data_IF_454005955185
#
_entry.id   IF_454005955185
#
_cell.length_a   1.000
_cell.length_b   1.000
_cell.length_c   1.000
_cell.angle_alpha   90.00
_cell.angle_beta   90.00
_cell.angle_gamma   90.00
#
_symmetry.space_group_name_H-M   'P 1'
#
loop_
_entity.id
_entity.type
_entity.pdbx_description
1 polymer ?
#
# COMPACT_ATOMS: atom_id res chain seq x y z
N UNK A 1 54.59 -1.84 -27.56
CA UNK A 1 54.29 -2.74 -27.34
C UNK A 1 52.90 -2.45 -27.15
N UNK A 2 52.77 -0.75 -27.34
CA UNK A 2 51.19 -0.33 -27.39
C UNK A 2 50.35 -0.43 -27.95
N UNK A 3 51.57 0.22 -29.42
CA UNK A 3 50.57 0.98 -30.55
C UNK A 3 50.09 -0.23 -31.52
N UNK A 4 50.19 -1.41 -30.95
CA UNK A 4 49.60 -2.29 -32.07
C UNK A 4 48.08 -2.69 -31.38
N UNK A 5 47.07 -2.47 -30.60
CA UNK A 5 45.75 -2.87 -30.26
C UNK A 5 44.95 -1.80 -30.99
N UNK A 6 45.35 -0.73 -31.49
CA UNK A 6 44.42 -0.01 -31.83
C UNK A 6 44.31 0.10 -33.81
N UNK A 7 43.81 -1.09 -33.87
CA UNK A 7 43.26 -1.01 -34.95
C UNK A 7 42.19 -0.38 -35.13
N UNK A 8 42.17 0.56 -35.72
CA UNK A 8 40.91 1.50 -36.25
C UNK A 8 39.31 0.92 -35.94
N UNK A 9 39.37 -0.89 -36.64
CA UNK A 9 38.29 -0.98 -36.97
C UNK A 9 37.65 -1.92 -34.99
N UNK A 10 38.59 -2.01 -33.99
CA UNK A 10 38.86 -2.71 -33.09
C UNK A 10 38.22 -1.50 -31.81
N UNK A 11 38.76 -0.03 -32.18
CA UNK A 11 38.34 1.36 -31.28
C UNK A 11 36.76 1.11 -31.15
N UNK A 12 35.74 0.87 -31.87
CA UNK A 12 34.63 0.63 -31.88
C UNK A 12 33.79 -0.23 -30.78
N UNK A 13 34.58 -1.31 -31.14
CA UNK A 13 34.10 -2.33 -30.39
C UNK A 13 34.81 -1.96 -28.63
N UNK A 14 36.15 -1.55 -28.20
CA UNK A 14 36.46 -1.21 -26.86
C UNK A 14 36.14 -0.40 -26.63
N UNK A 15 35.63 0.55 -27.22
CA UNK A 15 34.59 2.00 -26.77
C UNK A 15 33.04 1.77 -26.66
N UNK A 16 32.59 0.26 -26.95
CA UNK A 16 31.27 -0.13 -26.34
C UNK A 16 31.54 -1.49 -25.45
N UNK A 17 32.18 -2.09 -25.37
CA UNK A 17 32.66 -2.91 -24.34
C UNK A 17 33.01 -1.51 -22.99
N UNK A 18 33.52 -0.50 -22.97
CA UNK A 18 33.91 0.24 -21.38
C UNK A 18 32.54 1.01 -20.89
N UNK A 19 31.75 1.24 -22.76
CA UNK A 19 30.18 1.85 -22.22
C UNK A 19 29.57 0.81 -21.73
N UNK A 20 29.35 -0.38 -22.24
CA UNK A 20 28.62 -1.63 -21.27
C UNK A 20 29.00 -1.62 -19.84
N UNK A 21 30.35 -1.55 -19.41
CA UNK A 21 30.83 -1.70 -17.89
C UNK A 21 30.70 -0.53 -17.02
N UNK A 22 30.27 1.00 -17.68
CA UNK A 22 30.10 1.84 -16.86
C UNK A 22 28.43 1.83 -16.33
N UNK A 23 27.91 1.33 -17.74
CA UNK A 23 26.28 1.02 -17.54
C UNK A 23 26.17 -0.14 -16.56
N UNK A 24 26.74 -0.82 -16.68
CA UNK A 24 26.28 -2.24 -15.47
C UNK A 24 26.54 -1.50 -14.18
N UNK A 25 27.81 -0.88 -13.74
CA UNK A 25 28.40 -0.34 -12.67
C UNK A 25 27.14 0.39 -12.37
N UNK A 26 26.61 1.44 -12.91
CA UNK A 26 26.14 2.48 -12.74
C UNK A 26 24.77 2.08 -12.24
N UNK A 27 24.12 1.24 -12.71
CA UNK A 27 23.03 0.13 -13.05
C UNK A 27 22.64 -0.66 -11.44
N UNK A 28 23.89 -1.36 -11.27
CA UNK A 28 23.55 -1.82 -10.39
C UNK A 28 23.87 -1.10 -8.76
N UNK A 29 24.73 0.19 -8.90
CA UNK A 29 24.35 1.39 -7.38
C UNK A 29 23.08 1.91 -7.29
N UNK A 30 22.51 2.41 -9.06
CA UNK A 30 20.81 3.08 -8.65
C UNK A 30 20.31 1.91 -7.96
N UNK A 31 20.14 0.20 -8.76
CA UNK A 31 19.27 -0.51 -7.99
C UNK A 31 19.13 -0.47 -6.77
N UNK A 32 20.58 -0.83 -5.91
CA UNK A 32 20.25 -1.32 -4.69
C UNK A 32 19.76 0.44 -3.84
N UNK A 33 20.05 1.45 -4.07
CA UNK A 33 19.52 2.30 -3.61
C UNK A 33 18.05 2.64 -3.52
N UNK A 34 17.38 2.81 -4.70
CA UNK A 34 16.01 2.49 -5.02
C UNK A 34 15.20 1.47 -4.41
N UNK A 35 15.47 0.35 -4.69
CA UNK A 35 15.01 -0.94 -3.97
C UNK A 35 14.40 -0.79 -2.76
N UNK A 36 15.23 -0.05 -1.69
CA UNK A 36 14.55 0.46 -0.42
C UNK A 36 13.45 1.15 -0.22
N UNK A 37 13.80 2.27 -1.57
CA UNK A 37 13.12 3.66 -1.23
C UNK A 37 11.09 2.89 -2.10
N UNK A 38 11.16 2.37 -2.68
CA UNK A 38 10.20 1.84 -3.57
C UNK A 38 9.55 0.56 -2.45
N UNK A 39 10.30 0.08 -1.70
CA UNK A 39 10.33 -1.07 -0.58
C UNK A 39 9.21 -0.37 -0.18
N UNK A 40 9.59 0.43 1.27
CA UNK A 40 8.78 1.11 2.44
C UNK A 40 7.64 2.17 1.50
N UNK A 41 7.78 2.81 0.60
CA UNK A 41 6.78 3.96 -0.07
C UNK A 41 5.61 2.81 -0.38
N UNK A 42 5.94 1.65 -0.74
CA UNK A 42 5.06 0.74 -1.36
C UNK A 42 4.05 0.14 -0.14
N UNK A 43 4.77 0.20 1.04
CA UNK A 43 3.87 -0.60 1.84
C UNK A 43 3.01 0.51 2.81
N UNK A 44 3.81 1.63 2.72
CA UNK A 44 2.52 2.67 3.56
C UNK A 44 1.84 3.00 2.33
N UNK A 45 1.97 3.28 1.57
CA UNK A 45 0.47 3.51 0.54
C UNK A 45 -0.06 2.44 0.52
N UNK A 46 0.44 1.01 0.72
CA UNK A 46 -0.85 -0.14 0.89
C UNK A 46 -1.65 0.32 1.83
N UNK A 47 -0.84 0.40 3.19
CA UNK A 47 -1.95 0.50 4.21
C UNK A 47 -2.59 1.71 4.51
N UNK A 48 -2.16 2.72 4.10
CA UNK A 48 -3.09 4.05 3.68
C UNK A 48 -4.36 3.71 2.68
N UNK A 49 -4.02 2.59 1.47
CA UNK A 49 -5.14 2.09 0.63
C UNK A 49 -6.28 1.19 1.31
N UNK A 50 -5.43 0.36 2.48
CA UNK A 50 -6.59 -0.39 2.83
C UNK A 50 -7.18 0.40 4.03
N UNK A 51 -6.67 1.33 4.81
CA UNK A 51 -7.44 1.81 5.92
C UNK A 51 -8.44 2.92 4.93
N UNK A 52 -7.97 3.50 4.00
CA UNK A 52 -9.33 4.07 2.92
C UNK A 52 -10.28 3.34 2.86
N UNK A 53 -9.97 1.93 2.29
CA UNK A 53 -10.83 1.04 1.68
C UNK A 53 -11.90 0.58 2.86
N UNK A 54 -11.51 0.46 4.14
CA UNK A 54 -11.88 0.24 5.41
C UNK A 54 -13.01 1.45 5.48
N UNK A 55 -12.22 2.20 5.83
CA UNK A 55 -13.37 3.77 5.91
C UNK A 55 -14.83 3.68 5.13
N UNK A 56 -14.00 3.75 3.67
CA UNK A 56 -15.22 3.75 2.89
C UNK A 56 -16.53 2.58 2.81
N UNK A 57 -15.77 1.31 3.11
CA UNK A 57 -16.92 0.04 3.40
C UNK A 57 -18.00 0.67 4.75
N UNK A 58 -17.24 1.07 5.75
CA UNK A 58 -17.72 1.78 6.85
C UNK A 58 -18.66 2.59 6.53
N UNK A 59 -18.54 3.95 5.72
CA UNK A 59 -19.34 4.92 5.82
C UNK A 59 -20.31 4.28 4.60
N UNK A 60 -20.50 3.39 3.89
CA UNK A 60 -21.36 2.59 3.23
C UNK A 60 -22.43 1.77 3.84
N UNK A 61 -21.91 1.44 5.00
CA UNK A 61 -22.60 0.67 5.64
C UNK A 61 -23.40 1.58 6.68
N UNK A 62 -22.78 2.95 7.31
CA UNK A 62 -24.09 3.70 7.51
C UNK A 62 -24.89 4.13 6.87
N UNK A 63 -24.23 4.44 5.82
CA UNK A 63 -25.30 4.84 4.56
C UNK A 63 -26.52 4.02 4.53
N UNK A 64 -26.88 2.33 4.63
CA UNK A 64 -27.39 1.43 4.12
C UNK A 64 -28.00 1.02 5.61
N UNK A 65 -27.71 1.80 6.84
CA UNK A 65 -28.02 1.63 7.82
C UNK A 65 -28.58 2.50 8.68
N UNK A 66 -29.14 3.44 7.90
CA UNK A 66 -29.46 5.06 8.48
C UNK A 66 -30.31 4.53 9.74
N UNK A 67 -31.14 3.74 10.12
CA UNK A 67 -31.49 3.90 11.84
C UNK A 67 -30.50 3.20 12.72
N UNK A 68 -29.63 3.24 12.50
CA UNK A 68 -28.46 3.09 13.24
C UNK A 68 -28.13 4.18 14.37
N UNK A 69 -28.81 5.77 13.96
CA UNK A 69 -28.67 7.22 13.87
C UNK A 69 -29.46 7.44 14.58
N UNK A 70 -30.94 6.92 14.78
CA UNK A 70 -32.23 7.41 14.72
C UNK A 70 -31.75 8.32 16.79
N UNK A 71 -31.28 7.98 17.52
CA UNK A 71 -31.20 7.88 18.94
C UNK A 71 -29.72 8.80 19.30
N UNK A 72 -29.06 8.39 18.11
CA UNK A 72 -27.13 8.58 18.54
C UNK A 72 -26.82 9.50 17.17
N UNK A 73 -25.74 10.42 17.48
CA UNK A 73 -25.08 11.20 15.96
C UNK A 73 -23.60 9.68 15.94
N UNK A 74 -23.37 8.85 16.36
CA UNK A 74 -22.27 8.09 16.07
C UNK A 74 -22.89 7.17 17.10
N UNK A 75 -21.73 5.83 15.94
CA UNK A 75 -21.83 4.54 16.39
C UNK A 75 -20.50 4.22 16.20
N UNK A 76 -20.08 2.76 16.94
CA UNK A 76 -18.93 2.26 17.29
C UNK A 76 -18.86 1.00 16.24
N UNK A 77 -18.38 0.67 16.06
CA UNK A 77 -18.12 -0.92 15.10
C UNK A 77 -16.65 -1.02 15.24
N UNK A 78 -16.18 -2.77 15.05
CA UNK A 78 -15.32 -2.76 14.27
C UNK A 78 -14.85 -3.22 12.99
N UNK A 79 -13.84 -3.44 12.30
CA UNK A 79 -13.48 -4.14 11.55
C UNK A 79 -14.26 -5.20 10.86
N UNK A 80 -13.79 -5.88 12.13
CA UNK A 80 -14.69 -7.71 12.11
C UNK A 80 -16.50 -7.64 11.77
N UNK A 81 -17.33 -6.44 12.70
CA UNK A 81 -18.02 -6.03 12.36
C UNK A 81 -18.72 -6.31 10.81
N UNK A 82 -17.98 -5.10 9.95
CA UNK A 82 -18.08 -5.20 8.60
C UNK A 82 -17.63 -6.42 7.60
N UNK A 83 -16.70 -7.11 8.16
CA UNK A 83 -16.71 -8.60 7.66
C UNK A 83 -17.60 -9.57 7.86
N UNK A 84 -17.99 -10.02 9.54
CA UNK A 84 -19.60 -10.63 9.81
C UNK A 84 -20.80 -10.27 8.78
N UNK A 85 -20.76 -8.80 8.92
CA UNK A 85 -21.89 -8.05 7.84
C UNK A 85 -21.78 -8.21 6.45
N UNK A 86 -20.81 -9.29 5.91
CA UNK A 86 -20.95 -9.16 4.33
C UNK A 86 -20.22 -7.75 3.66
N UNK A 87 -19.79 -6.51 4.22
CA UNK A 87 -19.28 -5.23 4.05
C UNK A 87 -18.12 -5.59 3.54
N UNK A 88 -17.46 -5.94 4.04
CA UNK A 88 -15.87 -6.46 4.09
C UNK A 88 -15.05 -7.75 3.56
N UNK A 89 -14.93 -8.03 2.54
CA UNK A 89 -13.86 -9.25 2.02
C UNK A 89 -12.70 -9.10 3.42
N UNK A 90 -12.25 -10.64 3.56
CA UNK A 90 -11.40 -11.16 4.35
C UNK A 90 -10.68 -12.45 3.71
N UNK A 91 -9.22 -12.57 4.30
CA UNK A 91 -9.07 -13.71 3.24
C UNK A 91 -9.86 -15.37 4.21
N UNK A 92 -9.43 -16.41 4.05
CA UNK A 92 -9.94 -17.53 3.73
C UNK A 92 -10.31 -17.46 5.44
N UNK A 93 -9.44 -16.90 6.87
CA UNK A 93 -9.38 -17.40 7.62
C UNK A 93 -10.18 -16.28 8.52
N UNK A 94 -10.78 -15.72 7.70
CA UNK A 94 -11.58 -14.17 8.34
C UNK A 94 -10.70 -12.86 8.88
N UNK A 95 -9.19 -13.23 8.47
CA UNK A 95 -8.58 -11.97 8.78
C UNK A 95 -7.75 -11.29 8.08
N UNK A 96 -8.41 -9.63 8.42
CA UNK A 96 -7.39 -8.81 7.54
C UNK A 96 -5.73 -8.28 8.68
N UNK A 97 -4.59 -8.56 7.50
CA UNK A 97 -3.55 -8.29 8.37
C UNK A 97 -2.79 -6.95 7.86
N UNK A 98 -2.39 -6.25 8.59
CA UNK A 98 -1.62 -4.97 8.28
C UNK A 98 -0.76 -5.15 7.54
N UNK A 99 -0.43 -4.74 6.49
CA UNK A 99 0.34 -4.62 5.13
C UNK A 99 2.33 -4.20 5.98
N UNK A 100 2.00 -3.54 6.86
CA UNK A 100 3.24 -2.79 7.36
C UNK A 100 3.97 -3.95 8.53
N UNK A 101 2.85 -4.75 8.95
CA UNK A 101 3.47 -5.75 10.35
C UNK A 101 2.31 -6.99 10.11
N UNK A 102 2.75 -8.31 9.04
CA UNK A 102 1.35 -9.17 9.40
C UNK A 102 1.32 -9.85 10.25
N UNK A 103 2.18 -9.64 11.32
CA UNK A 103 2.06 -10.08 12.71
C UNK A 103 0.83 -9.58 13.39
N UNK A 104 0.50 -8.39 12.97
CA UNK A 104 -0.65 -7.97 13.63
C UNK A 104 -1.90 -7.75 12.66
N UNK A 105 -3.08 -8.16 13.39
CA UNK A 105 -4.35 -7.78 12.78
C UNK A 105 -5.26 -6.59 12.64
N UNK A 106 -6.10 -6.43 11.89
CA UNK A 106 -6.69 -4.78 11.57
C UNK A 106 -8.26 -5.23 12.27
N UNK A 107 -8.49 -6.47 12.27
CA UNK A 107 -9.91 -6.66 12.68
C UNK A 107 -10.59 -6.17 14.20
N UNK A 108 -9.55 -5.75 14.78
CA UNK A 108 -10.47 -4.97 16.17
C UNK A 108 -10.09 -3.77 16.05
N UNK A 109 -10.03 -3.02 14.87
CA UNK A 109 -9.55 -1.14 14.89
C UNK A 109 -11.39 -0.96 15.29
N UNK A 110 -11.49 -0.13 15.97
CA UNK A 110 -12.73 0.68 16.17
C UNK A 110 -12.76 1.64 15.14
N UNK A 111 -14.08 1.64 14.51
CA UNK A 111 -14.60 2.29 13.36
C UNK A 111 -15.56 3.22 13.93
N UNK A 112 -15.52 4.39 14.58
CA UNK A 112 -16.64 5.36 14.72
C UNK A 112 -17.09 6.24 13.37
N UNK A 113 -18.30 5.82 13.26
CA UNK A 113 -19.30 6.18 11.95
C UNK A 113 -19.98 7.20 12.54
N UNK A 114 -19.98 8.29 11.84
CA UNK A 114 -20.88 9.46 12.68
C UNK A 114 -21.86 10.08 11.31
N UNK A 115 -22.79 10.30 11.70
CA UNK A 115 -24.01 10.92 10.87
C UNK A 115 -23.99 12.65 11.05
N UNK A 116 -23.59 13.36 9.86
CA UNK A 116 -23.92 15.01 9.92
C UNK A 116 -24.69 15.00 8.29
N UNK A 117 -25.32 16.02 9.64
CA UNK A 117 -26.20 16.72 7.92
C UNK A 117 -26.55 15.79 6.76
N UNK A 118 -27.37 14.60 6.85
CA UNK A 118 -27.06 13.46 6.12
C UNK A 118 -25.84 12.82 5.18
N UNK A 119 -24.70 13.41 5.67
CA UNK A 119 -23.45 12.60 5.35
C UNK A 119 -23.11 11.70 6.91
N UNK A 120 -22.71 10.77 6.37
CA UNK A 120 -22.24 9.29 7.15
C UNK A 120 -20.64 9.97 6.43
N UNK A 121 -20.01 10.02 7.57
CA UNK A 121 -18.40 9.49 7.60
C UNK A 121 -18.05 8.64 8.37
N UNK A 122 -17.09 7.92 8.23
CA UNK A 122 -16.30 6.80 8.99
C UNK A 122 -14.58 7.54 9.73
N UNK A 123 -14.14 7.68 10.74
CA UNK A 123 -13.38 7.31 11.47
C UNK A 123 -12.87 6.27 11.97
N UNK A 124 -11.44 5.79 11.60
CA UNK A 124 -10.64 4.57 12.41
C UNK A 124 -10.21 5.14 13.21
N UNK A 125 -10.32 4.78 14.63
CA UNK A 125 -9.88 4.93 15.92
C UNK A 125 -8.59 3.63 15.65
N UNK A 126 -7.36 3.82 15.72
CA UNK A 126 -6.26 3.47 16.05
C UNK A 126 -5.77 3.54 17.73
#
# INVERSE_FOLDING_TARGET
MIKKILNDKNIHLYISIIVIVIFTIAYAITVNNYSHAFSNDSVISLYESKMRYISKTAEFYGMQNKDLFKDKSSVYITVDDLITKGYLTADEDGNIYNPEDKTKLLNDFKIRITMENETVIAKILH
#
